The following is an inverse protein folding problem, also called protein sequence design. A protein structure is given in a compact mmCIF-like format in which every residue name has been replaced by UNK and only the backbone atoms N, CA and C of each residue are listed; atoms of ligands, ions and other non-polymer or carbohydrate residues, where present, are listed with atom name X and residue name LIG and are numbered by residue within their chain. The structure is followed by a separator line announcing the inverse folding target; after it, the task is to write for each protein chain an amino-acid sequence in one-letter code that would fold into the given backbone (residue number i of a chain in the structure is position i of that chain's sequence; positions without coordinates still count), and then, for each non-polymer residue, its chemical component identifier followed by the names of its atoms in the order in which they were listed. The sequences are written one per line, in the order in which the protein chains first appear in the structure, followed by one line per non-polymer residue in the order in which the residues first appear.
data_IF_326443420858
#
_entry.id   IF_326443420858
#
_cell.length_a   1.000
_cell.length_b   1.000
_cell.length_c   1.000
_cell.angle_alpha   90.00
_cell.angle_beta   90.00
_cell.angle_gamma   90.00
#
_symmetry.space_group_name_H-M   'P 1'
#
loop_
_entity.id
_entity.type
_entity.pdbx_description
1 polymer ?
#
# COMPACT_ATOMS: atom_id res chain seq x y z
N UNK A 1 -1.22 24.93 -53.59
CA UNK A 1 0.20 25.09 -53.21
C UNK A 1 -0.23 24.71 -51.92
N UNK A 2 -1.69 23.79 -51.11
CA UNK A 2 -2.54 23.75 -50.21
C UNK A 2 -2.08 22.42 -49.84
N UNK A 3 -2.00 21.19 -50.43
CA UNK A 3 -2.06 20.01 -50.38
C UNK A 3 -0.20 19.38 -50.47
N UNK A 4 0.16 20.09 -50.80
CA UNK A 4 1.87 19.52 -50.33
C UNK A 4 2.21 19.99 -49.22
N UNK A 5 1.31 21.17 -48.56
CA UNK A 5 1.91 21.91 -47.04
C UNK A 5 1.63 21.17 -45.78
N UNK A 6 -0.15 20.06 -46.16
CA UNK A 6 -0.99 19.77 -45.35
C UNK A 6 0.03 18.14 -45.38
N UNK A 7 0.21 18.03 -46.70
CA UNK A 7 1.01 16.45 -46.48
C UNK A 7 2.35 15.87 -45.79
N UNK A 8 3.04 17.29 -45.85
CA UNK A 8 4.33 17.73 -45.20
C UNK A 8 4.48 17.66 -43.68
N UNK A 9 3.67 18.23 -43.55
CA UNK A 9 3.03 18.85 -42.07
C UNK A 9 2.53 16.77 -40.80
N UNK A 10 1.73 16.16 -42.09
CA UNK A 10 1.36 14.82 -41.48
C UNK A 10 2.73 14.21 -41.69
N UNK A 11 3.63 13.94 -42.42
CA UNK A 11 4.61 13.27 -42.03
C UNK A 11 5.72 13.42 -41.34
N UNK A 12 6.26 14.92 -41.09
CA UNK A 12 6.43 15.01 -39.78
C UNK A 12 6.24 15.06 -38.63
N UNK A 13 5.01 15.06 -38.74
CA UNK A 13 4.10 14.24 -37.23
C UNK A 13 4.54 13.04 -36.95
N UNK A 14 4.32 12.17 -38.24
CA UNK A 14 4.82 10.85 -38.19
C UNK A 14 6.23 10.56 -38.14
N UNK A 15 7.18 10.84 -38.50
CA UNK A 15 8.53 10.89 -37.97
C UNK A 15 8.92 11.43 -36.22
N UNK A 16 8.15 12.30 -35.94
CA UNK A 16 8.20 12.70 -34.67
C UNK A 16 7.98 11.69 -33.85
N UNK A 17 6.54 11.28 -34.34
CA UNK A 17 6.15 10.27 -33.25
C UNK A 17 6.92 9.33 -33.39
N UNK A 18 7.84 8.45 -34.95
CA UNK A 18 8.56 7.11 -34.60
C UNK A 18 9.63 7.61 -34.13
N UNK A 19 9.99 8.92 -33.93
CA UNK A 19 11.34 9.23 -33.19
C UNK A 19 10.78 9.19 -31.47
N UNK A 20 10.13 9.23 -30.52
CA UNK A 20 9.49 9.07 -29.46
C UNK A 20 9.43 7.25 -29.56
N UNK A 21 8.78 6.93 -30.55
CA UNK A 21 8.89 5.29 -30.51
C UNK A 21 10.14 4.84 -29.70
N UNK A 22 11.65 5.12 -30.97
CA UNK A 22 12.54 4.55 -30.60
C UNK A 22 13.60 5.12 -29.67
N UNK A 23 12.54 6.28 -29.03
CA UNK A 23 13.10 6.66 -27.38
C UNK A 23 12.44 5.92 -26.41
N UNK A 24 11.63 5.22 -26.40
CA UNK A 24 10.74 5.03 -25.35
C UNK A 24 11.31 3.84 -25.44
N UNK A 25 12.09 3.01 -25.91
CA UNK A 25 12.92 1.93 -25.75
C UNK A 25 14.09 2.24 -24.79
N UNK A 26 14.85 3.40 -24.73
CA UNK A 26 15.89 3.75 -23.88
C UNK A 26 15.65 3.92 -22.83
N UNK A 27 16.06 3.00 -21.93
CA UNK A 27 16.03 2.73 -20.30
C UNK A 27 14.36 1.68 -20.17
N UNK A 28 13.97 1.15 -21.12
CA UNK A 28 12.82 0.07 -20.69
C UNK A 28 11.71 0.53 -20.87
N UNK A 29 11.01 1.45 -21.24
CA UNK A 29 10.08 1.71 -20.95
C UNK A 29 8.97 1.75 -22.75
N UNK A 30 7.97 1.01 -22.63
CA UNK A 30 7.00 0.73 -23.99
C UNK A 30 5.89 1.68 -23.96
N UNK A 31 5.69 2.58 -24.82
CA UNK A 31 4.69 3.46 -25.31
C UNK A 31 3.26 2.95 -25.67
N UNK A 32 2.61 3.19 -24.62
CA UNK A 32 1.13 3.05 -24.83
C UNK A 32 -0.13 4.14 -25.12
N UNK A 33 0.52 5.29 -26.16
CA UNK A 33 -0.24 6.15 -26.25
C UNK A 33 -1.49 5.97 -26.92
N UNK A 34 -1.21 5.04 -28.18
CA UNK A 34 -1.91 4.88 -28.86
C UNK A 34 -3.16 3.75 -28.52
N UNK A 35 -3.42 3.96 -27.41
CA UNK A 35 -4.09 2.83 -26.96
C UNK A 35 -5.32 4.24 -25.63
N UNK A 36 -5.10 5.33 -25.88
CA UNK A 36 -6.17 5.60 -25.30
C UNK A 36 -6.55 5.63 -24.25
N UNK A 37 -5.25 5.49 -23.03
CA UNK A 37 -6.16 5.50 -21.58
C UNK A 37 -6.63 6.47 -21.33
N UNK A 38 -7.49 6.28 -20.48
CA UNK A 38 -8.53 7.62 -20.07
C UNK A 38 -8.76 6.81 -18.12
N UNK A 39 -8.82 8.35 -17.20
CA UNK A 39 -8.91 7.98 -15.99
C UNK A 39 -10.58 7.77 -15.73
N UNK A 40 -10.76 6.30 -15.15
CA UNK A 40 -11.85 5.68 -14.94
C UNK A 40 -12.55 6.18 -13.11
N UNK A 41 -11.41 6.39 -12.51
CA UNK A 41 -11.59 6.57 -10.97
C UNK A 41 -10.47 6.98 -10.11
N UNK A 42 -10.98 6.95 -8.90
CA UNK A 42 -9.97 7.38 -7.54
C UNK A 42 -10.54 6.85 -6.57
N UNK A 43 -9.37 5.77 -5.38
CA UNK A 43 -9.69 5.68 -4.42
C UNK A 43 -7.87 5.66 -3.33
N UNK A 44 -7.72 7.28 -3.27
CA UNK A 44 -6.55 7.84 -2.79
C UNK A 44 -5.81 6.34 -1.91
N UNK A 45 -4.61 6.24 -2.32
CA UNK A 45 -3.70 6.33 -2.95
C UNK A 45 -3.87 5.09 -4.34
N UNK A 46 -4.89 4.80 -4.17
CA UNK A 46 -5.29 3.49 -5.44
C UNK A 46 -5.49 4.41 -6.72
N UNK A 47 -6.02 4.20 -7.96
CA UNK A 47 -6.39 5.32 -9.10
C UNK A 47 -7.22 3.79 -10.25
N UNK A 48 -8.17 4.15 -11.29
CA UNK A 48 -7.94 3.09 -12.13
C UNK A 48 -8.21 3.88 -13.37
N UNK A 49 -7.60 3.36 -14.42
CA UNK A 49 -7.66 3.41 -15.36
C UNK A 49 -8.47 2.47 -16.48
N UNK A 50 -9.01 2.85 -17.51
CA UNK A 50 -10.00 2.59 -18.70
C UNK A 50 -9.02 2.26 -19.93
N UNK A 51 -8.44 1.41 -20.60
CA UNK A 51 -8.24 1.66 -21.93
C UNK A 51 -9.24 0.52 -22.80
N UNK A 52 -9.54 0.74 -23.79
CA UNK A 52 -10.59 0.49 -25.08
C UNK A 52 -9.73 -1.41 -25.47
N UNK A 53 -10.86 -2.04 -25.75
CA UNK A 53 -10.54 -3.41 -26.03
C UNK A 53 -9.76 -4.25 -24.93
N UNK A 54 -9.70 -5.61 -25.17
CA UNK A 54 -9.40 -6.61 -23.86
C UNK A 54 -7.62 -6.78 -24.45
N UNK A 55 -7.27 -6.58 -22.75
CA UNK A 55 -5.58 -6.06 -23.24
C UNK A 55 -5.41 -7.13 -22.29
N UNK A 56 -5.87 -7.67 -21.25
CA UNK A 56 -5.22 -8.16 -20.06
C UNK A 56 -4.22 -9.58 -20.27
N UNK A 57 -4.13 -9.95 -21.67
CA UNK A 57 -3.00 -10.47 -22.15
C UNK A 57 -1.54 -9.42 -22.15
N UNK A 58 -1.63 -8.47 -22.53
CA UNK A 58 -1.04 -7.23 -21.98
C UNK A 58 -0.27 -6.45 -20.88
N UNK A 59 -1.42 -6.31 -20.10
CA UNK A 59 -1.32 -5.54 -18.90
C UNK A 59 -1.75 -6.90 -17.81
N UNK A 60 -0.31 -6.68 -16.28
CA UNK A 60 -0.57 -7.13 -15.50
C UNK A 60 0.48 -7.07 -14.07
N UNK A 61 -0.42 -7.10 -12.85
CA UNK A 61 0.07 -6.73 -11.76
C UNK A 61 1.70 -6.79 -11.66
N UNK A 62 2.34 -5.62 -11.25
CA UNK A 62 3.42 -5.50 -10.83
C UNK A 62 4.21 -4.74 -12.31
N UNK A 63 3.68 -4.98 -13.11
CA UNK A 63 4.51 -3.18 -13.95
C UNK A 63 4.26 -2.58 -13.74
N UNK A 64 5.27 -1.75 -14.37
CA UNK A 64 5.13 -0.21 -14.14
C UNK A 64 5.10 0.54 -15.22
N UNK A 65 3.94 1.88 -14.26
CA UNK A 65 3.66 2.91 -15.29
C UNK A 65 4.36 4.16 -15.16
N UNK A 66 4.50 4.80 -16.51
CA UNK A 66 4.79 6.59 -16.34
C UNK A 66 3.84 6.95 -17.11
N UNK A 67 3.44 8.10 -16.62
CA UNK A 67 2.11 9.46 -17.74
C UNK A 67 2.47 10.63 -16.98
N UNK A 68 1.76 11.24 -17.90
CA UNK A 68 2.00 12.86 -17.71
C UNK A 68 0.56 13.38 -17.57
N UNK A 69 -0.21 14.02 -16.50
CA UNK A 69 -1.45 15.09 -16.94
C UNK A 69 -1.44 16.40 -17.42
N UNK A 70 -2.37 17.23 -18.17
CA UNK A 70 -2.05 18.55 -18.46
C UNK A 70 -1.54 19.28 -17.65
N UNK A 71 -0.40 19.95 -17.85
CA UNK A 71 0.47 20.59 -17.35
C UNK A 71 1.47 20.60 -16.17
N UNK A 72 1.22 18.58 -15.88
CA UNK A 72 1.91 18.10 -14.49
C UNK A 72 3.55 17.42 -15.10
N UNK A 73 4.14 17.16 -13.75
CA UNK A 73 5.12 16.45 -14.15
C UNK A 73 5.09 14.62 -14.24
N UNK A 74 5.95 14.28 -15.19
CA UNK A 74 5.92 12.55 -14.94
C UNK A 74 5.72 12.29 -13.82
N UNK A 75 4.19 11.45 -13.42
CA UNK A 75 4.05 10.59 -12.38
C UNK A 75 4.54 8.78 -12.49
N UNK A 76 4.85 7.97 -11.43
CA UNK A 76 5.20 6.72 -11.52
C UNK A 76 4.31 5.96 -10.58
N UNK A 77 3.96 4.96 -10.96
CA UNK A 77 2.46 3.93 -10.88
C UNK A 77 3.05 2.41 -10.94
N UNK A 78 2.65 1.89 -9.82
CA UNK A 78 2.90 -0.17 -10.01
C UNK A 78 1.07 -0.43 -10.40
N UNK A 79 1.57 -0.88 -11.57
CA UNK A 79 -0.19 -1.75 -11.60
C UNK A 79 -0.72 -3.26 -10.36
N UNK A 80 -1.54 -2.38 -9.82
CA UNK A 80 -1.78 -3.95 -8.78
C UNK A 80 -2.70 -4.68 -9.17
N UNK A 81 -3.76 -4.31 -9.92
CA UNK A 81 -4.75 -5.30 -10.63
C UNK A 81 -4.96 -4.96 -12.03
N UNK A 82 -5.43 -5.79 -12.95
CA UNK A 82 -6.06 -5.89 -14.20
C UNK A 82 -6.61 -6.90 -13.85
N UNK A 83 -8.48 -5.83 -15.01
CA UNK A 83 -9.55 -7.06 -15.44
C UNK A 83 -10.31 -6.22 -16.68
N UNK A 84 -10.94 -7.39 -17.35
CA UNK A 84 -11.86 -7.00 -18.54
C UNK A 84 -13.38 -6.99 -18.06
N UNK A 85 -13.69 -5.44 -18.13
CA UNK A 85 -15.25 -5.52 -18.16
C UNK A 85 -15.76 -4.26 -19.60
N UNK A 86 -16.34 -5.82 -20.52
CA UNK A 86 -16.35 -4.95 -21.57
C UNK A 86 -16.89 -3.83 -21.88
N UNK A 87 -16.62 -3.00 -22.71
CA UNK A 87 -15.60 -3.02 -24.04
C UNK A 87 -14.23 -2.82 -23.76
N UNK A 88 -14.16 -2.23 -22.08
CA UNK A 88 -12.42 -2.12 -21.73
C UNK A 88 -11.67 -3.02 -20.57
N UNK A 89 -10.78 -2.86 -20.77
CA UNK A 89 -9.55 -3.31 -20.10
C UNK A 89 -9.65 -1.98 -18.61
N UNK A 90 -9.67 -2.88 -17.40
CA UNK A 90 -9.48 -1.70 -16.10
C UNK A 90 -8.48 -2.28 -15.31
N UNK A 91 -7.15 -0.69 -15.50
CA UNK A 91 -6.12 -1.54 -14.69
C UNK A 91 -6.64 -0.29 -13.71
N UNK A 92 -5.46 -1.22 -12.51
CA UNK A 92 -5.53 -0.34 -11.22
C UNK A 92 -4.41 -0.29 -10.58
N UNK A 93 -4.09 1.26 -10.38
CA UNK A 93 -2.74 1.49 -10.20
C UNK A 93 -2.40 2.15 -9.08
N UNK A 94 -1.70 1.92 -8.27
CA UNK A 94 -0.81 2.14 -6.89
C UNK A 94 0.18 3.55 -7.37
N UNK A 95 -0.07 4.38 -6.65
CA UNK A 95 0.73 5.75 -6.85
C UNK A 95 1.52 6.55 -5.68
N UNK A 96 1.70 5.22 -4.94
CA UNK A 96 2.91 5.44 -3.56
C UNK A 96 2.07 6.23 -2.98
N UNK A 97 3.63 7.26 -1.95
CA UNK A 97 2.94 8.26 -1.32
C UNK A 97 3.27 10.10 -1.88
N UNK A 98 3.44 9.92 -3.55
CA UNK A 98 4.13 10.99 -4.26
C UNK A 98 3.15 11.28 -5.42
N UNK A 99 2.25 10.08 -5.94
CA UNK A 99 1.91 10.43 -7.30
C UNK A 99 0.70 10.20 -7.07
N UNK A 100 -0.62 11.52 -6.92
CA UNK A 100 -2.20 11.27 -7.32
C UNK A 100 -2.10 11.07 -8.92
N UNK A 101 -3.58 10.42 -8.69
CA UNK A 101 -4.65 11.00 -10.48
C UNK A 101 -5.66 11.58 -10.48
N UNK A 102 -5.53 12.42 -11.28
CA UNK A 102 -6.92 13.24 -11.30
C UNK A 102 -7.78 12.94 -12.58
N UNK A 103 -8.95 13.40 -12.51
CA UNK A 103 -9.65 12.98 -13.64
C UNK A 103 -9.59 14.39 -14.55
N UNK A 104 -7.73 14.12 -15.61
CA UNK A 104 -7.33 14.98 -16.37
C UNK A 104 -7.18 13.97 -17.82
N UNK A 105 -6.63 14.03 -18.90
CA UNK A 105 -6.01 13.63 -19.81
C UNK A 105 -5.09 13.12 -19.53
N UNK A 106 -4.96 11.56 -19.59
CA UNK A 106 -3.55 11.22 -19.63
C UNK A 106 -2.87 11.24 -20.67
N UNK A 107 -1.47 12.03 -20.82
CA UNK A 107 -0.81 12.48 -21.85
C UNK A 107 0.72 11.43 -21.68
N UNK A 108 1.06 10.93 -22.61
CA UNK A 108 2.11 10.18 -22.63
C UNK A 108 2.00 8.59 -22.12
N UNK A 109 0.87 8.12 -21.66
CA UNK A 109 1.24 6.48 -21.03
C UNK A 109 2.34 5.61 -21.15
N UNK A 110 3.43 5.41 -20.74
CA UNK A 110 4.09 4.34 -20.77
C UNK A 110 3.89 2.99 -19.97
N UNK A 111 4.84 1.87 -20.27
CA UNK A 111 4.41 1.04 -19.26
C UNK A 111 5.84 -0.11 -19.22
N UNK A 112 6.13 -0.33 -18.19
CA UNK A 112 7.52 -1.20 -18.18
C UNK A 112 6.67 -2.40 -18.02
N UNK A 113 7.90 -3.45 -18.35
CA UNK A 113 7.65 -5.12 -17.72
C UNK A 113 9.22 -5.29 -16.64
N UNK A 114 9.84 -4.20 -16.63
CA UNK A 114 11.32 -4.30 -16.22
C UNK A 114 11.16 -3.93 -14.75
N UNK A 115 11.83 -4.30 -13.72
CA UNK A 115 11.64 -4.11 -12.20
C UNK A 115 12.01 -2.86 -12.09
N UNK A 116 13.26 -2.41 -12.71
CA UNK A 116 13.51 -1.07 -12.75
C UNK A 116 13.43 -0.40 -13.72
N UNK A 117 12.90 0.16 -14.40
CA UNK A 117 12.88 0.98 -15.73
C UNK A 117 13.47 2.62 -15.79
N UNK A 118 14.63 3.24 -16.22
CA UNK A 118 14.98 4.79 -15.94
C UNK A 118 14.07 5.23 -15.51
N UNK A 119 14.66 5.66 -14.66
CA UNK A 119 13.92 6.95 -13.70
C UNK A 119 13.10 6.25 -12.77
N UNK A 120 12.23 4.97 -12.76
CA UNK A 120 11.02 4.63 -11.91
C UNK A 120 11.42 4.56 -10.35
N UNK A 121 11.36 5.00 -9.69
CA UNK A 121 12.01 5.44 -7.93
C UNK A 121 11.45 4.47 -7.16
N UNK A 122 12.59 3.32 -6.65
CA UNK A 122 12.64 1.65 -5.95
C UNK A 122 12.79 2.15 -4.86
N UNK A 123 12.97 3.77 -4.00
CA UNK A 123 12.65 3.49 -2.76
C UNK A 123 11.21 2.84 -2.08
N UNK A 124 11.47 1.86 -1.33
CA UNK A 124 10.13 1.29 -0.41
C UNK A 124 9.51 2.73 0.11
N UNK A 125 10.11 3.44 0.71
CA UNK A 125 9.47 5.00 1.53
C UNK A 125 8.57 5.63 0.78
N UNK A 126 8.26 5.57 -0.67
CA UNK A 126 7.25 5.90 -1.80
C UNK A 126 6.59 4.77 -2.04
N UNK A 127 6.69 3.52 -2.20
CA UNK A 127 5.70 2.25 -2.26
C UNK A 127 5.17 1.78 -1.02
N UNK A 128 4.79 2.17 0.34
CA UNK A 128 4.26 2.04 1.34
C UNK A 128 3.04 2.80 2.23
N UNK A 129 2.29 2.17 2.55
CA UNK A 129 1.50 3.06 3.93
C UNK A 129 2.02 2.33 5.97
N UNK A 130 1.97 3.68 6.13
CA UNK A 130 2.91 3.46 7.44
C UNK A 130 1.27 4.14 8.14
N UNK A 131 1.48 3.67 9.43
CA UNK A 131 0.74 4.54 10.49
C UNK A 131 1.69 4.08 11.96
N UNK A 132 2.05 5.41 12.82
CA UNK A 132 2.65 5.50 13.77
C UNK A 132 1.92 6.35 14.69
N UNK A 133 2.10 5.21 16.15
CA UNK A 133 1.47 5.72 17.00
C UNK A 133 2.91 6.23 18.42
N UNK A 134 2.56 7.14 17.94
CA UNK A 134 4.14 7.69 19.21
C UNK A 134 3.30 8.57 20.58
N UNK A 135 1.96 8.26 21.07
CA UNK A 135 2.11 8.54 22.65
C UNK A 135 1.33 7.44 22.80
N UNK A 136 1.53 6.94 24.39
CA UNK A 136 0.73 5.93 25.39
C UNK A 136 -0.34 5.96 24.87
N UNK A 137 -0.92 4.67 24.39
CA UNK A 137 -2.52 4.16 24.63
C UNK A 137 -3.10 2.97 25.45
N UNK A 138 -3.68 3.17 26.84
CA UNK A 138 -3.75 1.99 27.52
C UNK A 138 -5.49 1.65 27.25
N UNK A 139 -5.58 0.45 28.11
CA UNK A 139 -7.17 -0.32 28.61
C UNK A 139 -6.61 -0.23 29.95
N UNK A 140 -7.86 0.25 30.91
CA UNK A 140 -7.39 0.13 32.24
C UNK A 140 -8.52 -1.36 32.42
N UNK A 141 -8.22 -1.24 33.45
CA UNK A 141 -8.72 -2.95 33.82
C UNK A 141 -9.59 -3.60 32.87
N UNK A 142 -8.82 -4.73 31.72
CA UNK A 142 -8.74 -5.16 30.74
C UNK A 142 -9.41 -6.43 31.46
N UNK A 143 -11.04 -6.90 30.41
CA UNK A 143 -10.95 -8.28 30.93
C UNK A 143 -10.35 -9.55 30.34
N UNK A 144 -9.82 -10.14 31.00
CA UNK A 144 -9.14 -11.61 30.33
C UNK A 144 -9.85 -11.86 29.03
N UNK A 145 -8.99 -12.66 28.05
CA UNK A 145 -9.22 -12.75 26.64
C UNK A 145 -10.30 -11.71 25.64
N UNK A 146 -10.26 -11.02 26.50
CA UNK A 146 -11.12 -9.70 25.41
C UNK A 146 -10.11 -8.78 25.08
N UNK A 147 -10.23 -8.22 23.32
CA UNK A 147 -9.00 -7.78 22.52
C UNK A 147 -9.59 -6.15 22.54
N UNK A 148 -8.49 -5.26 22.14
CA UNK A 148 -8.88 -3.99 22.65
C UNK A 148 -7.87 -3.63 21.66
N UNK A 149 -8.73 -2.55 20.47
CA UNK A 149 -7.83 -1.72 19.49
C UNK A 149 -7.11 -0.70 20.38
N UNK A 150 -5.95 -0.81 21.21
CA UNK A 150 -4.84 0.33 21.46
C UNK A 150 -3.57 0.77 20.40
N UNK A 151 -2.96 -0.06 19.20
CA UNK A 151 -1.91 0.27 19.02
C UNK A 151 -2.23 1.03 17.55
N UNK A 152 -3.54 1.48 17.40
CA UNK A 152 -3.91 2.10 16.19
C UNK A 152 -4.36 1.18 14.60
N UNK A 153 -4.50 1.79 13.92
CA UNK A 153 -5.27 1.14 12.49
C UNK A 153 -4.16 1.83 11.47
N UNK A 154 -4.25 0.67 10.27
CA UNK A 154 -3.39 1.02 9.20
C UNK A 154 -4.81 0.67 7.85
N UNK A 155 -5.30 1.43 6.89
CA UNK A 155 -6.10 1.41 5.52
C UNK A 155 -4.91 0.79 4.74
N UNK A 156 -4.83 -0.31 4.36
CA UNK A 156 -4.18 -0.58 3.20
C UNK A 156 -5.08 -0.99 1.66
N UNK A 157 -4.41 -0.33 1.03
CA UNK A 157 -5.17 -0.39 -0.12
C UNK A 157 -5.33 -1.92 -1.08
N UNK A 158 -6.43 -1.92 -2.13
CA UNK A 158 -5.56 -3.33 -3.10
C UNK A 158 -4.75 -3.78 -3.57
N UNK A 159 -4.62 -5.00 -3.67
CA UNK A 159 -3.59 -5.39 -3.94
C UNK A 159 -2.30 -6.60 -2.93
N UNK A 160 -1.37 -6.51 -3.29
CA UNK A 160 -0.07 -7.41 -2.88
C UNK A 160 0.75 -6.47 -1.89
N UNK A 161 0.33 -6.80 -0.47
CA UNK A 161 1.45 -6.47 0.30
C UNK A 161 2.47 -7.15 1.21
N UNK A 162 3.60 -6.56 1.77
CA UNK A 162 4.30 -7.55 2.74
C UNK A 162 3.98 -6.57 3.82
N UNK A 163 3.18 -6.70 5.14
CA UNK A 163 2.55 -6.10 6.41
C UNK A 163 3.41 -6.42 7.56
N UNK A 164 3.86 -5.64 8.19
CA UNK A 164 4.56 -5.79 9.50
C UNK A 164 4.10 -4.80 10.53
N UNK A 165 4.47 -4.82 11.67
CA UNK A 165 3.94 -4.19 13.03
C UNK A 165 5.67 -4.25 13.99
N UNK A 166 5.32 -3.01 14.45
CA UNK A 166 6.72 -3.19 15.69
C UNK A 166 6.18 -2.02 16.75
N UNK A 167 5.93 -2.91 18.18
CA UNK A 167 5.48 -1.86 19.40
C UNK A 167 5.92 -2.43 20.85
N UNK A 168 6.16 -1.43 21.32
CA UNK A 168 5.98 -2.18 22.89
C UNK A 168 4.88 -2.20 23.90
N UNK A 169 4.55 -3.01 24.67
CA UNK A 169 3.88 -3.77 25.13
C UNK A 169 3.85 -3.22 27.09
N UNK A 170 2.89 -3.12 27.21
CA UNK A 170 3.08 -2.93 29.21
C UNK A 170 1.94 -3.56 29.27
N UNK A 171 2.08 -3.86 30.66
CA UNK A 171 1.12 -4.70 31.41
C UNK A 171 1.64 -4.55 32.57
N UNK A 172 0.41 -4.32 33.67
CA UNK A 172 0.42 -3.62 35.49
C UNK A 172 -0.74 -4.20 35.90
N UNK A 173 -0.22 -4.43 37.42
CA UNK A 173 -0.83 -4.98 38.13
C UNK A 173 -0.92 -4.56 39.27
N UNK A 174 -2.05 -4.94 40.59
CA UNK A 174 -1.80 -3.84 41.66
C UNK A 174 -0.85 -4.83 42.71
N UNK A 175 -0.93 -6.35 42.33
CA UNK A 175 -0.49 -7.21 43.11
C UNK A 175 0.70 -7.91 42.87
N UNK A 176 1.95 -8.62 43.51
CA UNK A 176 2.62 -10.06 42.46
C UNK A 176 1.55 -10.93 41.79
N UNK A 177 1.74 -11.76 40.21
CA UNK A 177 1.11 -12.66 40.03
C UNK A 177 1.56 -12.46 38.54
N UNK A 178 1.19 -13.65 38.04
CA UNK A 178 1.91 -13.40 36.24
C UNK A 178 0.90 -12.45 35.73
N UNK A 179 1.75 -12.19 34.70
CA UNK A 179 1.58 -11.12 33.26
C UNK A 179 1.54 -11.99 32.01
N UNK A 180 1.06 -11.26 31.13
CA UNK A 180 1.09 -11.62 30.00
C UNK A 180 0.27 -10.37 28.79
N UNK A 181 1.04 -10.23 27.94
CA UNK A 181 0.54 -9.45 26.64
C UNK A 181 -0.03 -9.73 25.49
N UNK A 182 -0.76 -9.84 24.52
CA UNK A 182 -0.43 -10.22 23.06
C UNK A 182 -0.63 -9.36 22.44
N UNK A 183 -0.08 -9.15 21.15
CA UNK A 183 -0.27 -8.15 20.39
C UNK A 183 -0.84 -8.61 19.16
N UNK A 184 -1.60 -8.34 18.40
CA UNK A 184 -2.30 -8.79 16.83
C UNK A 184 -2.77 -7.68 16.43
N UNK A 185 -2.39 -8.30 14.77
CA UNK A 185 -3.18 -7.42 13.53
C UNK A 185 -4.28 -8.04 13.13
N UNK A 186 -5.43 -7.20 13.00
CA UNK A 186 -7.04 -8.17 13.03
C UNK A 186 -7.39 -7.26 12.29
N UNK A 187 -8.63 -7.44 11.21
CA UNK A 187 -10.02 -6.89 10.00
C UNK A 187 -10.65 -5.97 11.35
N UNK A 188 -10.65 -6.51 12.75
CA UNK A 188 -11.71 -6.17 13.17
C UNK A 188 -10.94 -5.28 14.69
N UNK A 189 -11.76 -4.53 15.36
CA UNK A 189 -10.80 -3.82 16.51
C UNK A 189 -11.03 -4.53 17.76
N UNK A 190 -11.64 -4.88 17.66
CA UNK A 190 -12.06 -6.21 18.74
C UNK A 190 -11.52 -8.12 18.90
N UNK A 191 -11.64 -8.28 17.59
CA UNK A 191 -11.20 -9.69 17.71
C UNK A 191 -9.62 -10.47 16.92
N UNK A 192 -9.12 -11.27 17.11
CA UNK A 192 -7.93 -11.76 16.46
C UNK A 192 -8.54 -12.09 15.13
N UNK A 193 -8.05 -12.19 14.01
CA UNK A 193 -8.64 -12.51 12.75
C UNK A 193 -7.27 -13.98 12.12
N UNK A 194 -5.99 -13.86 12.86
CA UNK A 194 -5.12 -14.58 12.77
C UNK A 194 -4.14 -15.00 13.64
N UNK A 195 -3.91 -16.35 14.26
CA UNK A 195 -3.29 -16.26 15.20
C UNK A 195 -1.72 -16.38 14.79
N UNK A 196 -1.03 -16.30 13.88
CA UNK A 196 0.34 -16.30 12.54
C UNK A 196 0.87 -14.96 13.39
N UNK A 197 -0.11 -13.31 12.97
CA UNK A 197 -0.07 -12.21 13.27
C UNK A 197 0.10 -12.25 14.98
N UNK A 198 -0.03 -12.93 15.34
CA UNK A 198 -0.05 -12.82 17.43
C UNK A 198 1.14 -13.14 17.83
N UNK A 199 1.68 -11.90 18.44
CA UNK A 199 2.92 -11.70 19.48
C UNK A 199 2.62 -12.05 20.49
N UNK A 200 3.33 -12.21 22.09
CA UNK A 200 2.97 -12.53 23.13
C UNK A 200 4.48 -12.39 24.10
N UNK A 201 4.54 -11.12 24.75
CA UNK A 201 5.17 -11.28 26.17
C UNK A 201 4.62 -12.05 27.23
N UNK A 202 5.57 -12.81 28.49
CA UNK A 202 5.01 -12.67 29.71
C UNK A 202 5.89 -13.02 30.49
N UNK A 203 5.86 -12.62 31.93
CA UNK A 203 6.60 -13.89 32.97
C UNK A 203 5.58 -14.35 34.11
N UNK A 204 6.09 -14.82 34.89
CA UNK A 204 5.71 -15.78 35.91
C UNK A 204 4.92 -15.29 37.17
N UNK A 205 5.87 -14.12 37.84
CA UNK A 205 5.05 -13.09 38.59
C UNK A 205 5.74 -11.92 38.28
N UNK A 206 5.28 -10.51 39.12
CA UNK A 206 5.39 -9.14 38.75
C UNK A 206 3.91 -8.14 39.10
N UNK A 207 4.47 -7.17 39.43
CA UNK A 207 3.69 -6.11 39.28
C UNK A 207 3.32 -5.31 37.83
N UNK A 208 4.82 -5.44 36.98
CA UNK A 208 4.33 -4.63 36.11
C UNK A 208 5.49 -5.54 34.87
N UNK A 209 5.35 -5.49 33.66
CA UNK A 209 6.23 -5.69 32.66
C UNK A 209 6.04 -5.07 31.36
N UNK A 210 7.08 -4.64 30.74
CA UNK A 210 7.12 -4.37 29.53
C UNK A 210 8.18 -4.84 28.24
N UNK A 211 7.61 -4.99 27.21
CA UNK A 211 8.68 -5.93 26.14
C UNK A 211 8.30 -5.90 24.56
N UNK A 212 9.25 -5.18 24.13
CA UNK A 212 9.38 -5.19 22.35
C UNK A 212 8.29 -6.13 21.34
N UNK A 213 7.54 -6.27 21.04
CA UNK A 213 7.10 -7.34 20.22
C UNK A 213 7.38 -6.64 18.78
N UNK A 214 7.76 -7.71 18.10
CA UNK A 214 7.76 -7.44 16.30
C UNK A 214 7.43 -8.45 15.54
N UNK A 215 6.17 -8.34 14.20
CA UNK A 215 6.33 -9.46 13.52
C UNK A 215 6.97 -9.17 12.41
N UNK A 216 7.63 -9.93 11.84
CA UNK A 216 8.67 -10.27 10.58
C UNK A 216 8.32 -10.08 9.41
N UNK A 217 7.14 -9.71 9.28
CA UNK A 217 6.24 -9.41 7.70
C UNK A 217 5.29 -10.93 7.34
N UNK A 218 4.28 -10.35 7.42
CA UNK A 218 3.32 -11.62 6.40
C UNK A 218 2.68 -10.81 5.19
N UNK A 219 2.62 -11.87 4.04
CA UNK A 219 1.76 -11.10 2.80
C UNK A 219 0.78 -11.11 3.12
N UNK A 220 -0.05 -10.41 2.81
CA UNK A 220 -1.57 -9.99 2.29
C UNK A 220 -1.90 -9.82 0.95
N UNK A 221 -3.19 -10.75 -0.08
CA UNK A 221 -3.53 -10.35 -1.28
C UNK A 221 -4.93 -10.04 -0.78
N UNK A 222 -5.03 -8.43 -1.24
CA UNK A 222 -6.70 -7.77 -1.09
C UNK A 222 -7.17 -7.37 -2.45
N UNK A 223 -8.31 -7.64 -2.84
CA UNK A 223 -9.64 -7.51 -3.75
C UNK A 223 -9.67 -6.13 -3.34
N UNK A 224 -9.87 -5.59 -2.17
CA UNK A 224 -10.04 -3.85 -1.86
C UNK A 224 -9.41 -3.79 -0.79
N UNK A 225 -9.68 -2.25 -0.64
CA UNK A 225 -9.42 -1.41 0.57
C UNK A 225 -9.66 -2.07 1.87
N UNK A 226 -8.67 -2.29 3.18
CA UNK A 226 -9.28 -2.63 4.19
C UNK A 226 -8.22 -1.92 5.32
N UNK A 227 -9.61 -2.22 5.96
CA UNK A 227 -8.62 -1.62 7.42
C UNK A 227 -8.27 -2.94 8.41
N UNK A 228 -6.80 -2.74 9.31
CA UNK A 228 -6.00 -3.23 9.86
C UNK A 228 -5.47 -2.72 10.91
N UNK A 229 -6.13 -3.34 12.51
CA UNK A 229 -6.35 -2.97 13.67
C UNK A 229 -4.72 -3.71 14.27
N UNK A 230 -4.26 -3.20 15.20
CA UNK A 230 -3.19 -3.19 15.82
C UNK A 230 -3.78 -3.40 17.45
N UNK A 231 -4.45 -4.45 17.89
CA UNK A 231 -5.01 -5.24 18.79
C UNK A 231 -4.25 -5.81 19.89
N UNK A 232 -4.42 -5.77 21.43
CA UNK A 232 -4.07 -6.15 22.40
C UNK A 232 -4.65 -6.85 23.61
N UNK A 233 -4.39 -7.86 23.66
CA UNK A 233 -4.98 -8.34 25.20
C UNK A 233 -4.46 -9.18 26.00
N UNK A 234 -4.96 -9.49 27.29
CA UNK A 234 -4.20 -10.03 28.29
C UNK A 234 -5.35 -11.17 28.50
N UNK A 235 -4.49 -12.34 28.85
CA UNK A 235 -5.01 -14.04 29.32
C UNK A 235 -5.03 -13.96 31.31
N UNK A 236 -4.91 -13.01 31.71
CA UNK A 236 -4.58 -12.48 32.94
C UNK A 236 -5.60 -12.18 33.43
N UNK A 237 -6.57 -13.14 34.95
CA UNK A 237 -7.30 -11.65 35.20
C UNK A 237 -7.05 -10.66 36.62
N UNK A 238 -7.47 -9.78 36.84
CA UNK A 238 -7.30 -8.64 37.69
C UNK A 238 -5.59 -7.88 37.81
N UNK A 239 -6.01 -7.57 35.84
CA UNK A 239 -4.61 -7.01 35.72
C UNK A 239 -5.28 -5.32 35.73
N UNK A 240 -4.77 -4.39 35.92
CA UNK A 240 -4.85 -3.13 36.18
C UNK A 240 -4.56 -1.95 35.11
N UNK A 241 -3.75 -2.21 34.01
CA UNK A 241 -3.90 -1.99 32.70
C UNK A 241 -2.88 -2.69 31.97
N UNK A 242 -3.46 -2.73 30.55
CA UNK A 242 -2.87 -3.25 29.29
C UNK A 242 -2.42 -2.11 28.00
N UNK A 243 -1.10 -1.66 27.42
CA UNK A 243 -0.80 -0.36 27.26
C UNK A 243 0.19 -0.65 25.69
N UNK A 244 -0.14 0.26 24.75
CA UNK A 244 0.72 0.46 23.66
C UNK A 244 1.86 1.29 24.03
N UNK A 245 3.04 1.53 24.51
CA UNK A 245 3.88 2.46 25.13
C UNK A 245 4.93 3.14 23.69
N UNK A 246 4.01 3.67 23.09
CA UNK A 246 4.02 4.33 21.89
C UNK A 246 5.16 5.84 22.19
N UNK A 247 5.64 5.96 23.29
CA UNK A 247 6.25 7.18 23.57
C UNK A 247 7.64 6.75 23.43
N UNK A 248 8.05 4.94 24.19
CA UNK A 248 8.71 4.91 24.34
C UNK A 248 9.60 4.23 22.56
N UNK A 249 8.86 3.51 22.31
CA UNK A 249 8.75 2.62 21.09
C UNK A 249 7.53 2.71 20.38
N UNK A 250 7.55 3.70 19.14
CA UNK A 250 6.61 4.00 18.11
C UNK A 250 5.95 2.66 17.69
N UNK A 251 5.11 2.75 18.22
CA UNK A 251 3.36 1.62 17.49
C UNK A 251 3.36 1.85 15.86
N UNK A 252 4.02 0.74 15.28
CA UNK A 252 3.92 0.91 14.07
C UNK A 252 3.55 -0.13 13.15
N UNK A 253 2.25 -0.04 12.28
CA UNK A 253 1.74 -0.74 11.43
C UNK A 253 2.34 -0.11 10.17
N UNK A 254 3.06 -1.14 9.36
CA UNK A 254 3.60 -0.82 7.79
C UNK A 254 3.13 -1.97 6.93
N UNK A 255 2.68 -1.44 5.47
CA UNK A 255 2.42 -2.03 4.63
C UNK A 255 3.43 -1.70 3.28
N UNK A 256 4.20 -2.39 2.97
CA UNK A 256 5.05 -2.31 1.87
C UNK A 256 4.50 -2.50 0.82
N UNK A 257 4.39 -2.15 -0.79
CA UNK A 257 3.70 -2.84 -1.67
C UNK A 257 4.34 -4.19 -2.57
N UNK A 258 3.77 -5.41 -2.78
CA UNK A 258 4.63 -6.36 -2.84
C UNK A 258 4.49 -6.87 -4.07
N UNK A 259 4.55 -5.63 -5.06
CA UNK A 259 4.71 -5.47 -6.26
C UNK A 259 6.33 -4.90 -6.41
N UNK A 260 6.59 -3.96 -5.31
CA UNK A 260 7.81 -3.24 -5.77
C UNK A 260 8.76 -3.90 -5.57
#
# INVERSE_FOLDING_TARGET
MTDSQASAEAIEALLERIRRLENADIGGWISAVEERWTFAGADDPTYSLSIPGDLTWKYWPGQRVRLQQAGGEVKHFIITGVGYSAPNTIQTLYGGTDYDLANSPIIEPYFSAAKAPFGFPLNEAKWRVESLGTADSSQASPVAGTWYNKGGSLVIPAGRWRVEYAAELEVTRGSAGALDAFATLSTAANSEANKEVTTKIGISSGVSMRGSVCLGGYVLDLAAKGTYYLNCKTGQASISAIAFKGSEQKSRIRAVCGYL
#
